data_IF_428508462009
#
_entry.id   IF_428508462009
#
_cell.length_a   1.000
_cell.length_b   1.000
_cell.length_c   1.000
_cell.angle_alpha   90.00
_cell.angle_beta   90.00
_cell.angle_gamma   90.00
#
_symmetry.space_group_name_H-M   'P 1'
#
loop_
_entity.id
_entity.type
_entity.pdbx_description
1 polymer ?
#
# COMPACT_ATOMS: atom_id res chain seq x y z
N UNK A 1 26.51 -10.89 -17.57
CA UNK A 1 28.35 -10.95 -16.77
C UNK A 1 27.84 -10.26 -14.95
N UNK A 2 28.05 -10.92 -14.14
CA UNK A 2 27.74 -11.07 -12.50
C UNK A 2 28.19 -9.38 -12.13
N UNK A 3 27.62 -8.90 -12.01
CA UNK A 3 28.30 -7.28 -11.18
C UNK A 3 29.32 -7.64 -10.31
N UNK A 4 30.23 -6.90 -10.13
CA UNK A 4 30.96 -7.28 -8.85
C UNK A 4 30.72 -6.97 -7.61
N UNK A 5 30.30 -7.68 -6.82
CA UNK A 5 29.35 -7.71 -5.71
C UNK A 5 29.94 -6.46 -4.49
N UNK A 6 31.35 -6.55 -4.29
CA UNK A 6 31.86 -5.10 -4.04
C UNK A 6 31.25 -3.69 -4.43
N UNK A 7 31.15 -3.44 -5.24
CA UNK A 7 30.52 -2.07 -6.16
C UNK A 7 28.95 -1.71 -5.63
N UNK A 8 28.26 -3.48 -5.34
CA UNK A 8 27.01 -2.34 -4.60
C UNK A 8 26.86 -1.86 -3.27
N UNK A 9 25.75 -1.12 -3.18
CA UNK A 9 25.68 -0.56 -2.21
C UNK A 9 24.66 -1.47 -1.05
N UNK A 10 25.72 -2.49 -0.16
CA UNK A 10 24.70 -3.21 0.63
C UNK A 10 23.87 -2.82 1.25
N UNK A 11 23.94 -1.38 2.05
CA UNK A 11 22.93 -0.71 2.97
C UNK A 11 21.70 -0.13 2.25
N UNK A 12 21.80 -0.08 0.62
CA UNK A 12 20.61 0.37 0.02
C UNK A 12 20.07 -0.99 -0.13
N UNK A 13 20.83 -2.42 -0.96
CA UNK A 13 19.81 -3.31 -0.91
C UNK A 13 19.22 -4.01 0.35
N UNK A 14 20.05 -4.01 1.15
CA UNK A 14 19.37 -4.66 2.36
C UNK A 14 18.54 -4.28 3.39
N UNK A 15 18.05 -2.73 2.68
CA UNK A 15 17.29 -2.13 3.31
C UNK A 15 16.25 -1.50 2.59
N UNK A 16 16.38 -2.10 1.39
CA UNK A 16 14.90 -1.60 0.02
C UNK A 16 13.55 -2.19 0.36
N UNK A 17 12.43 -1.31 0.23
CA UNK A 17 11.38 -1.84 0.89
C UNK A 17 11.15 -1.56 2.39
N UNK A 18 12.63 -1.58 3.35
CA UNK A 18 12.34 -1.61 4.61
C UNK A 18 12.65 -0.62 5.37
N UNK A 19 11.59 0.41 5.56
CA UNK A 19 12.02 1.83 6.47
C UNK A 19 12.50 1.35 7.60
N UNK A 20 12.02 0.50 8.46
CA UNK A 20 12.59 -0.08 9.66
C UNK A 20 13.99 -0.59 9.84
N UNK A 21 14.11 -1.33 8.87
CA UNK A 21 15.33 -1.76 8.63
C UNK A 21 16.47 -0.23 8.90
N UNK A 22 16.39 0.22 7.63
CA UNK A 22 17.48 1.50 7.87
C UNK A 22 17.06 2.78 8.94
N UNK A 23 15.81 2.64 9.80
CA UNK A 23 16.02 3.38 10.94
C UNK A 23 16.87 3.03 11.88
N UNK A 24 16.47 0.89 12.13
CA UNK A 24 17.49 0.76 13.11
C UNK A 24 19.02 0.57 12.83
N UNK A 25 19.20 0.29 11.39
CA UNK A 25 20.27 0.44 10.40
C UNK A 25 21.51 1.78 10.98
N UNK A 26 20.47 3.40 10.59
CA UNK A 26 21.15 4.69 10.95
C UNK A 26 20.78 4.78 12.47
N UNK A 27 20.32 4.85 13.24
CA UNK A 27 20.73 4.94 14.73
C UNK A 27 21.36 3.95 15.40
N UNK A 28 21.78 3.11 15.24
CA UNK A 28 23.37 1.78 15.09
C UNK A 28 24.26 2.54 14.79
N UNK A 29 24.37 2.88 13.71
CA UNK A 29 25.80 3.68 13.06
C UNK A 29 25.97 4.72 13.77
N UNK A 30 24.96 5.85 13.90
CA UNK A 30 25.20 7.15 14.47
C UNK A 30 26.12 6.75 15.80
N UNK A 31 25.43 5.75 16.76
CA UNK A 31 25.79 5.94 18.19
C UNK A 31 26.91 5.04 18.45
N UNK A 32 27.33 4.23 17.10
CA UNK A 32 28.16 3.68 17.13
C UNK A 32 30.07 4.95 16.41
N UNK A 33 29.29 5.79 15.54
CA UNK A 33 30.21 7.01 15.32
C UNK A 33 30.63 7.68 16.56
N UNK A 34 29.43 8.23 17.11
CA UNK A 34 28.94 9.28 18.41
C UNK A 34 30.37 8.29 19.74
N UNK A 35 30.49 7.20 19.83
CA UNK A 35 30.99 6.25 21.06
C UNK A 35 32.91 6.36 20.21
N UNK A 36 33.11 6.69 19.14
CA UNK A 36 34.58 6.97 18.47
C UNK A 36 34.56 8.03 18.24
N UNK A 37 33.88 9.59 18.42
CA UNK A 37 34.38 10.53 17.26
C UNK A 37 35.23 11.10 18.39
N UNK A 38 35.82 11.10 19.36
CA UNK A 38 37.70 11.55 19.57
C UNK A 38 38.53 11.33 18.40
N UNK A 39 38.48 10.55 17.80
CA UNK A 39 39.06 10.05 16.07
C UNK A 39 38.68 11.07 15.16
N UNK A 40 39.15 11.90 14.79
CA UNK A 40 38.96 13.10 14.28
C UNK A 40 38.33 12.74 12.79
N UNK A 41 39.11 11.53 11.95
CA UNK A 41 38.42 10.96 10.51
C UNK A 41 37.02 10.82 11.30
N UNK A 42 36.64 9.61 12.37
CA UNK A 42 35.27 9.64 12.82
C UNK A 42 34.41 10.50 13.17
N UNK A 43 34.71 11.53 13.87
CA UNK A 43 34.13 12.55 13.69
C UNK A 43 33.43 13.41 12.80
N UNK A 44 34.40 13.35 11.35
CA UNK A 44 33.93 13.60 10.03
C UNK A 44 32.80 12.83 10.17
N UNK A 45 33.07 11.83 9.76
CA UNK A 45 31.76 11.00 9.51
C UNK A 45 30.41 11.01 10.33
N UNK A 46 30.56 11.26 11.39
CA UNK A 46 29.16 11.78 12.17
C UNK A 46 28.58 12.90 11.69
N UNK A 47 29.58 13.85 11.66
CA UNK A 47 29.15 15.09 11.51
C UNK A 47 28.49 15.21 9.70
N UNK A 48 28.61 14.88 8.90
CA UNK A 48 28.01 14.20 7.72
C UNK A 48 26.88 13.17 7.90
N UNK A 49 26.76 12.44 8.47
CA UNK A 49 25.89 11.33 8.60
C UNK A 49 24.77 11.79 9.12
N UNK A 50 25.12 12.65 10.61
CA UNK A 50 23.98 12.65 11.52
C UNK A 50 22.88 13.61 11.07
N UNK A 51 23.07 15.00 10.39
CA UNK A 51 22.12 15.63 9.49
C UNK A 51 20.61 14.16 8.83
N UNK A 52 21.27 13.31 8.01
CA UNK A 52 20.61 12.69 6.82
C UNK A 52 19.61 11.76 7.75
N UNK A 53 20.38 11.24 8.98
CA UNK A 53 19.82 9.92 10.02
C UNK A 53 18.47 10.92 10.45
N UNK A 54 18.89 12.08 10.93
CA UNK A 54 18.05 13.21 11.58
C UNK A 54 16.35 13.47 10.91
N UNK A 55 16.80 13.70 9.61
CA UNK A 55 16.20 13.77 8.46
C UNK A 55 15.31 12.76 7.91
N UNK A 56 15.81 11.65 7.57
CA UNK A 56 15.20 10.27 7.97
C UNK A 56 14.30 9.63 9.51
N UNK A 57 14.67 10.38 10.30
CA UNK A 57 14.12 9.68 11.64
C UNK A 57 12.22 10.81 11.83
N UNK A 58 13.04 12.10 10.89
CA UNK A 58 11.30 12.84 10.82
C UNK A 58 10.49 12.34 9.57
N UNK A 59 11.06 11.97 8.76
CA UNK A 59 10.00 11.79 7.48
C UNK A 59 9.35 10.49 8.26
N UNK A 60 10.13 9.63 8.58
CA UNK A 60 9.50 8.03 9.09
C UNK A 60 8.76 8.48 10.21
N UNK A 61 8.92 9.50 10.86
CA UNK A 61 7.85 9.73 12.23
C UNK A 61 6.43 10.12 11.28
N UNK A 62 6.75 11.34 10.81
CA UNK A 62 5.49 12.09 9.75
C UNK A 62 4.53 10.96 8.77
N UNK A 63 5.53 10.29 8.01
CA UNK A 63 4.82 9.07 7.54
C UNK A 63 4.07 8.10 8.21
N UNK A 64 4.63 7.50 9.44
CA UNK A 64 3.96 6.82 10.58
C UNK A 64 2.42 7.56 10.68
N UNK A 65 2.59 8.91 11.53
CA UNK A 65 1.17 9.56 11.66
C UNK A 65 0.64 9.83 10.79
N UNK A 66 0.81 10.20 9.26
CA UNK A 66 -0.23 9.92 8.71
C UNK A 66 -1.08 8.93 8.25
N UNK A 67 -0.07 7.51 8.33
CA UNK A 67 -1.16 5.97 8.67
C UNK A 67 -1.79 5.88 9.59
N UNK A 68 -1.84 6.47 10.59
CA UNK A 68 -2.56 6.49 11.79
C UNK A 68 -3.61 6.93 11.92
N UNK A 69 -3.47 8.88 10.78
CA UNK A 69 -4.58 9.81 10.69
C UNK A 69 -5.81 8.88 9.80
N UNK A 70 -4.70 8.30 8.47
CA UNK A 70 -5.87 7.54 7.27
C UNK A 70 -6.70 6.71 8.11
N UNK A 71 -6.62 5.83 9.39
CA UNK A 71 -6.92 4.65 9.52
C UNK A 71 -7.94 5.33 10.32
N UNK A 72 -7.83 6.65 11.22
CA UNK A 72 -9.25 7.23 11.90
C UNK A 72 -10.04 7.83 11.12
N UNK A 73 -9.78 8.60 9.32
CA UNK A 73 -10.67 8.85 8.69
C UNK A 73 -11.22 8.00 8.50
N UNK A 74 -10.55 6.44 7.06
CA UNK A 74 -10.96 5.70 7.31
C UNK A 74 -12.65 4.81 8.17
N UNK A 75 -12.16 4.67 9.44
CA UNK A 75 -13.27 4.28 10.43
C UNK A 75 -14.39 5.12 10.49
N UNK A 76 -13.79 6.71 10.38
CA UNK A 76 -14.96 7.56 10.35
C UNK A 76 -16.56 7.34 9.36
N UNK A 77 -15.65 7.47 7.71
CA UNK A 77 -16.58 6.52 6.99
C UNK A 77 -17.17 5.66 6.70
N UNK A 78 -16.50 4.37 7.67
CA UNK A 78 -16.97 3.42 7.60
C UNK A 78 -18.32 3.50 9.17
N UNK A 79 -18.40 4.21 9.60
CA UNK A 79 -19.17 4.55 10.63
C UNK A 79 -20.71 4.94 10.42
N UNK A 80 -20.21 6.27 9.08
CA UNK A 80 -21.36 6.71 8.55
C UNK A 80 -22.20 6.24 7.91
N UNK A 81 -20.70 5.27 6.87
CA UNK A 81 -22.01 4.22 5.85
C UNK A 81 -22.80 3.00 6.77
N UNK A 82 -22.23 3.09 7.84
CA UNK A 82 -23.14 1.83 8.92
C UNK A 82 -23.97 2.23 9.24
N UNK A 83 -24.07 3.62 9.83
CA UNK A 83 -25.08 4.58 10.19
C UNK A 83 -26.40 4.87 8.97
N UNK A 84 -25.87 5.06 7.90
CA UNK A 84 -26.75 5.32 6.59
C UNK A 84 -27.48 3.73 6.37
N UNK A 85 -26.70 2.59 6.43
CA UNK A 85 -27.18 1.10 5.95
C UNK A 85 -28.28 1.05 6.69
N UNK A 86 -28.05 0.91 8.23
CA UNK A 86 -28.76 0.63 9.51
C UNK A 86 -29.34 1.41 10.10
N UNK A 87 -29.67 2.72 9.84
CA UNK A 87 -30.62 3.62 10.62
C UNK A 87 -31.45 4.48 9.80
N UNK A 88 -30.22 5.20 9.27
CA UNK A 88 -30.87 6.64 8.32
C UNK A 88 -31.71 6.12 7.06
N UNK A 89 -31.65 5.46 6.43
CA UNK A 89 -32.22 4.86 5.66
C UNK A 89 -33.63 4.82 5.84
N UNK A 90 -33.76 3.73 7.07
CA UNK A 90 -34.86 3.43 7.66
C UNK A 90 -35.67 4.42 8.34
N UNK A 91 -35.26 5.50 8.79
CA UNK A 91 -35.68 6.49 9.01
C UNK A 91 -36.19 7.71 8.27
N UNK A 92 -36.10 7.72 7.02
CA UNK A 92 -36.30 8.46 5.89
C UNK A 92 -37.47 8.02 4.75
N UNK A 93 -37.16 6.44 4.89
CA UNK A 93 -38.52 5.59 4.12
C UNK A 93 -39.63 5.81 4.93
N UNK A 94 -39.59 5.19 6.34
CA UNK A 94 -40.53 5.99 7.16
C UNK A 94 -40.90 7.40 7.18
N UNK A 95 -40.57 8.05 6.85
CA UNK A 95 -40.84 9.56 6.79
C UNK A 95 -41.91 9.53 5.32
N UNK A 96 -41.22 9.63 4.08
CA UNK A 96 -41.18 9.05 3.12
C UNK A 96 -43.26 8.18 3.21
N UNK A 97 -42.92 7.43 3.61
CA UNK A 97 -44.07 6.28 3.41
C UNK A 97 -45.47 6.89 4.49
N UNK A 98 -44.78 8.07 5.02
CA UNK A 98 -46.34 8.68 5.82
C UNK A 98 -46.70 9.87 5.01
N UNK A 99 -45.88 9.72 3.83
CA UNK A 99 -46.77 10.84 2.63
C UNK A 99 -47.42 9.92 1.32
N UNK A 100 -45.98 9.38 1.08
CA UNK A 100 -46.93 8.23 -0.37
C UNK A 100 -46.52 6.71 0.09
N UNK A 101 -47.31 5.48 0.35
CA UNK A 101 -47.68 4.67 0.25
C UNK A 101 -46.39 3.78 -0.63
N UNK A 102 -45.86 2.67 -0.19
CA UNK A 102 -45.22 1.87 -0.75
C UNK A 102 -45.58 1.60 -2.18
N UNK A 103 -45.14 1.51 -3.71
CA UNK A 103 -45.92 0.78 -4.55
C UNK A 103 -46.39 2.57 -5.28
N UNK A 104 -46.36 3.40 -4.88
CA UNK A 104 -47.35 4.34 -5.50
C UNK A 104 -46.31 5.10 -6.37
N UNK A 105 -46.35 6.25 -7.62
CA UNK A 105 -45.65 6.42 -8.58
C UNK A 105 -44.98 7.67 -7.89
N UNK A 106 -45.16 8.11 -6.68
CA UNK A 106 -44.18 9.39 -6.14
C UNK A 106 -43.52 8.50 -5.25
N UNK A 107 -43.66 7.16 -4.55
CA UNK A 107 -42.71 7.11 -3.64
C UNK A 107 -41.42 5.94 -4.62
N UNK A 108 -42.19 5.12 -5.89
CA UNK A 108 -41.01 4.69 -6.82
C UNK A 108 -40.33 5.88 -7.54
N UNK A 109 -40.60 6.86 -7.27
CA UNK A 109 -39.74 8.11 -7.97
C UNK A 109 -38.53 8.31 -6.80
N UNK A 110 -39.20 8.51 -5.53
CA UNK A 110 -38.09 9.04 -4.38
C UNK A 110 -37.28 7.75 -4.05
N UNK A 111 -37.68 6.66 -4.49
CA UNK A 111 -36.95 5.28 -3.73
C UNK A 111 -37.18 3.86 -4.78
N UNK A 112 -36.58 4.37 -6.06
CA UNK A 112 -37.08 3.00 -6.90
C UNK A 112 -36.15 1.86 -6.84
N UNK A 113 -34.99 1.93 -6.29
CA UNK A 113 -34.86 0.50 -5.81
C UNK A 113 -34.20 0.04 -4.67
N UNK A 114 -35.80 0.72 -3.84
CA UNK A 114 -36.02 0.83 -2.26
C UNK A 114 -34.79 1.55 -1.32
N UNK A 115 -34.05 1.02 -0.39
CA UNK A 115 -33.47 1.16 0.21
C UNK A 115 -31.58 0.34 -0.42
N UNK A 116 -31.86 -0.34 -1.56
CA UNK A 116 -30.53 -1.07 -1.92
C UNK A 116 -29.56 -0.03 -1.70
N UNK A 117 -29.53 0.63 -2.66
CA UNK A 117 -28.50 1.71 -3.31
C UNK A 117 -27.86 2.91 -2.24
N UNK A 118 -28.59 2.53 -0.67
CA UNK A 118 -27.68 3.22 0.44
C UNK A 118 -26.97 1.80 1.15
N UNK A 119 -27.42 0.58 1.01
CA UNK A 119 -26.72 -0.19 2.20
C UNK A 119 -25.70 -1.10 1.06
N UNK A 120 -25.68 -1.42 -0.48
CA UNK A 120 -24.43 -2.12 -0.68
C UNK A 120 -23.80 -1.07 -2.00
N UNK A 121 -22.64 -1.95 -2.25
CA UNK A 121 -22.06 -1.16 -3.31
C UNK A 121 -20.64 -0.44 -2.79
N UNK A 122 -20.18 0.32 -3.73
CA UNK A 122 -18.91 0.95 -3.07
C UNK A 122 -18.96 2.65 -2.45
N UNK A 123 -18.39 3.30 -1.75
CA UNK A 123 -18.22 4.08 -0.70
C UNK A 123 -19.32 5.19 -1.71
N UNK A 124 -18.57 5.95 -2.57
CA UNK A 124 -18.77 6.65 -3.71
C UNK A 124 -20.34 6.84 -4.04
N UNK A 125 -20.71 5.39 -4.44
CA UNK A 125 -21.66 4.89 -5.10
C UNK A 125 -23.11 5.34 -3.91
N UNK A 126 -22.92 4.94 -2.63
CA UNK A 126 -23.60 5.02 -1.77
C UNK A 126 -23.67 6.70 -1.25
N UNK A 127 -22.97 7.43 -1.26
CA UNK A 127 -22.60 8.75 -1.20
C UNK A 127 -23.43 9.60 -2.08
N UNK A 128 -23.05 9.16 -3.81
CA UNK A 128 -24.26 9.46 -4.38
C UNK A 128 -25.55 9.12 -4.60
N UNK A 129 -25.79 8.16 -3.64
CA UNK A 129 -27.07 7.47 -4.08
C UNK A 129 -28.14 8.38 -3.29
N UNK A 130 -27.41 9.05 -1.76
CA UNK A 130 -27.85 9.96 -0.42
C UNK A 130 -27.88 11.32 -1.24
N UNK A 131 -27.04 11.93 -1.98
CA UNK A 131 -27.19 13.06 -2.44
C UNK A 131 -28.69 13.20 -3.62
N UNK A 132 -28.73 12.34 -4.33
CA UNK A 132 -29.75 12.10 -5.29
C UNK A 132 -30.82 11.62 -4.61
N UNK A 133 -31.30 10.95 -3.51
CA UNK A 133 -32.17 11.35 -2.77
C UNK A 133 -32.45 12.70 -2.19
N UNK A 134 -31.94 13.22 -2.09
CA UNK A 134 -31.77 14.96 -1.56
C UNK A 134 -32.47 15.96 -2.78
N UNK A 135 -32.12 15.14 -3.85
CA UNK A 135 -32.38 16.35 -4.80
C UNK A 135 -33.82 15.70 -5.87
N UNK A 136 -34.31 15.02 -5.17
CA UNK A 136 -35.48 14.12 -5.82
C UNK A 136 -36.37 14.46 -4.38
N UNK A 137 -35.95 14.57 -3.30
CA UNK A 137 -37.03 15.30 -2.07
C UNK A 137 -37.10 16.59 -2.31
N UNK A 138 -36.74 17.45 -2.92
CA UNK A 138 -37.09 18.98 -3.13
C UNK A 138 -37.95 19.13 -4.14
N UNK A 139 -38.40 18.27 -4.57
CA UNK A 139 -39.94 18.39 -5.71
C UNK A 139 -40.99 18.17 -4.51
N UNK A 140 -40.95 17.50 -3.78
CA UNK A 140 -42.04 17.49 -2.38
C UNK A 140 -42.01 18.43 -1.41
N UNK A 141 -42.86 19.24 -1.13
CA UNK A 141 -42.87 20.41 0.13
C UNK A 141 -43.02 19.91 1.30
N UNK A 142 -44.51 18.47 1.00
CA UNK A 142 -44.79 17.62 2.38
C UNK A 142 -43.26 17.32 3.30
N UNK A 143 -42.34 16.80 2.62
CA UNK A 143 -40.87 16.02 2.85
C UNK A 143 -39.81 17.07 3.07
N UNK A 144 -39.94 18.34 2.93
CA UNK A 144 -38.94 18.98 3.25
C UNK A 144 -37.99 19.04 4.18
N UNK A 145 -38.44 18.54 5.79
CA UNK A 145 -37.43 18.27 7.28
C UNK A 145 -37.03 16.83 6.54
N UNK A 146 -37.25 15.73 6.05
CA UNK A 146 -36.63 14.53 5.17
C UNK A 146 -35.38 15.19 4.59
N UNK A 147 -35.63 15.83 3.68
CA UNK A 147 -35.07 16.61 2.56
C UNK A 147 -33.68 16.77 3.24
N UNK A 148 -33.81 18.40 4.46
CA UNK A 148 -33.20 18.66 5.20
C UNK A 148 -31.78 17.96 5.82
N UNK A 149 -32.67 17.24 6.45
CA UNK A 149 -31.96 16.01 6.89
C UNK A 149 -31.07 14.99 6.39
N UNK A 150 -31.71 14.31 4.88
CA UNK A 150 -30.23 14.10 3.72
C UNK A 150 -29.70 14.70 3.92
N UNK A 151 -29.82 16.05 3.09
CA UNK A 151 -28.96 17.48 2.62
C UNK A 151 -27.71 17.06 3.58
N UNK A 152 -28.02 17.31 4.83
CA UNK A 152 -27.03 17.22 6.16
C UNK A 152 -25.68 16.26 6.18
N UNK A 153 -26.62 15.19 6.22
CA UNK A 153 -26.13 13.71 6.21
C UNK A 153 -25.27 13.34 5.08
N UNK A 154 -25.93 13.90 3.94
CA UNK A 154 -24.71 13.76 2.84
C UNK A 154 -23.22 14.81 2.62
N UNK A 155 -23.82 15.90 2.85
CA UNK A 155 -22.61 16.61 3.27
C UNK A 155 -21.66 15.94 4.26
N UNK A 156 -21.96 15.68 5.86
CA UNK A 156 -21.24 15.02 6.37
C UNK A 156 -20.57 13.46 5.80
N UNK A 157 -21.00 12.86 4.77
CA UNK A 157 -20.32 11.69 4.02
C UNK A 157 -19.39 12.20 2.89
N UNK A 158 -19.62 13.14 2.26
CA UNK A 158 -19.01 13.83 1.11
C UNK A 158 -17.75 14.69 2.03
N UNK A 159 -17.32 14.81 2.71
CA UNK A 159 -16.57 15.56 4.01
C UNK A 159 -15.88 15.10 4.31
N UNK A 160 -16.34 13.74 5.08
CA UNK A 160 -15.49 12.67 5.54
C UNK A 160 -14.84 11.70 4.79
N UNK A 161 -15.43 11.57 2.91
CA UNK A 161 -14.85 10.97 1.98
C UNK A 161 -13.67 12.00 1.52
N UNK A 162 -13.56 13.34 1.20
CA UNK A 162 -12.28 13.88 0.85
C UNK A 162 -11.60 14.09 1.62
N UNK A 163 -11.89 14.31 3.78
CA UNK A 163 -10.99 13.85 4.60
C UNK A 163 -9.93 12.72 3.96
N UNK A 164 -10.38 11.44 3.96
CA UNK A 164 -10.19 10.16 3.39
C UNK A 164 -9.47 10.74 2.56
N UNK A 165 -9.56 10.75 1.67
CA UNK A 165 -8.42 10.55 0.02
C UNK A 165 -7.19 11.84 0.06
N UNK A 166 -7.87 13.17 1.02
CA UNK A 166 -6.89 13.59 1.14
C UNK A 166 -5.87 13.14 1.92
N UNK A 167 -5.77 12.17 3.12
CA UNK A 167 -4.89 11.72 3.68
C UNK A 167 -4.29 10.59 2.94
N UNK A 168 -4.89 10.18 1.88
CA UNK A 168 -4.18 9.06 0.75
C UNK A 168 -3.35 9.66 0.02
N UNK A 169 -3.08 10.89 -0.28
CA UNK A 169 -2.34 11.51 -1.08
C UNK A 169 -1.33 11.71 -0.26
N UNK A 170 -1.27 12.63 0.93
CA UNK A 170 -0.22 12.61 1.87
C UNK A 170 0.38 11.36 2.36
N UNK A 171 -0.38 10.23 2.36
CA UNK A 171 0.74 8.73 2.74
C UNK A 171 1.93 8.69 1.27
N UNK A 172 0.82 8.53 0.08
CA UNK A 172 1.70 8.64 -1.14
C UNK A 172 3.11 9.58 -0.85
N UNK A 173 2.73 10.61 -0.65
CA UNK A 173 3.32 11.50 -0.75
C UNK A 173 4.97 11.43 0.06
N UNK A 174 4.27 11.19 1.41
CA UNK A 174 5.21 11.14 2.28
C UNK A 174 5.67 9.81 2.15
N UNK A 175 5.37 8.58 1.88
CA UNK A 175 6.41 7.45 1.38
C UNK A 175 7.29 7.59 0.17
N UNK A 176 7.60 8.80 -0.44
CA UNK A 176 7.82 8.84 -1.77
C UNK A 176 9.23 9.65 -0.95
N UNK A 177 8.78 10.72 0.05
CA UNK A 177 9.55 11.40 0.71
C UNK A 177 10.34 10.80 1.85
N UNK A 178 10.42 9.34 1.96
CA UNK A 178 10.73 8.83 3.08
C UNK A 178 12.08 8.01 2.20
N UNK A 179 11.41 7.52 1.12
CA UNK A 179 12.41 6.32 0.12
C UNK A 179 13.23 7.23 -0.25
N UNK A 180 13.60 8.64 -0.33
CA UNK A 180 14.50 9.30 -1.08
C UNK A 180 15.38 9.30 -0.15
N UNK A 181 14.90 10.23 1.36
CA UNK A 181 15.62 10.42 2.54
C UNK A 181 16.39 8.55 2.78
N UNK A 182 16.03 7.36 2.78
CA UNK A 182 16.43 6.20 2.47
C UNK A 182 17.59 6.05 2.37
N UNK A 183 17.30 6.26 0.96
CA UNK A 183 18.22 5.91 -0.33
C UNK A 183 19.87 7.29 -0.25
N UNK A 184 19.34 8.77 0.47
CA UNK A 184 20.44 9.21 1.00
C UNK A 184 21.25 8.78 2.09
N UNK A 185 20.58 8.49 3.37
CA UNK A 185 20.90 7.99 4.12
C UNK A 185 22.41 6.45 3.95
N UNK A 186 21.39 5.78 2.72
CA UNK A 186 22.39 4.22 2.30
C UNK A 186 23.47 5.25 1.52
N UNK A 187 23.32 5.77 0.74
CA UNK A 187 24.10 6.01 -0.37
C UNK A 187 25.46 6.64 0.94
N UNK A 188 25.16 7.45 2.08
CA UNK A 188 26.35 7.98 2.71
C UNK A 188 26.86 6.94 3.74
N UNK A 189 25.84 5.69 4.04
CA UNK A 189 26.61 4.85 5.10
C UNK A 189 27.52 4.00 4.02
N UNK A 190 27.23 3.70 2.83
CA UNK A 190 28.37 3.03 1.33
C UNK A 190 29.42 4.32 1.47
N UNK A 191 29.65 5.41 1.58
CA UNK A 191 30.17 5.97 1.66
C UNK A 191 31.35 6.35 3.07
N UNK A 192 30.65 6.12 3.80
CA UNK A 192 30.95 5.77 5.41
C UNK A 192 32.04 4.80 5.32
N UNK A 193 31.53 3.70 5.03
CA UNK A 193 31.96 2.25 4.48
C UNK A 193 33.72 2.69 3.74
N UNK A 194 33.75 3.16 2.31
CA UNK A 194 34.63 3.10 1.72
C UNK A 194 35.80 4.03 2.37
N UNK A 195 35.76 5.01 3.41
CA UNK A 195 36.39 5.85 4.55
C UNK A 195 37.06 4.93 5.46
N UNK A 196 36.35 4.03 5.92
CA UNK A 196 36.49 3.10 7.41
C UNK A 196 37.28 2.01 6.73
N UNK A 197 37.16 1.80 5.63
CA UNK A 197 37.64 0.50 4.70
C UNK A 197 39.64 1.67 4.56
N UNK A 198 39.85 2.59 3.81
CA UNK A 198 40.77 2.98 3.91
C UNK A 198 41.52 3.13 4.89
N UNK A 199 41.21 3.50 5.91
CA UNK A 199 41.80 3.90 7.82
C UNK A 199 42.19 2.75 8.01
N UNK A 200 41.04 1.67 7.90
CA UNK A 200 41.58 0.35 8.82
C UNK A 200 41.57 -0.92 8.04
N UNK A 201 42.17 -0.42 6.50
CA UNK A 201 43.21 -1.06 6.00
C UNK A 201 43.86 -2.58 5.86
N UNK A 202 44.81 -2.46 7.46
CA UNK A 202 45.50 -3.34 7.63
C UNK A 202 44.63 -4.07 9.40
N UNK A 203 43.29 -3.66 9.74
CA UNK A 203 42.85 -4.20 10.46
C UNK A 203 41.21 -4.16 9.77
N UNK A 204 40.46 -4.96 8.49
CA UNK A 204 39.51 -4.83 8.22
C UNK A 204 37.90 -5.49 9.20
N UNK A 205 38.40 -6.31 10.41
CA UNK A 205 37.38 -6.74 11.13
C UNK A 205 37.21 -5.76 11.87
N UNK A 206 37.72 -4.64 11.88
CA UNK A 206 37.34 -3.75 13.00
C UNK A 206 36.40 -2.79 12.73
N UNK A 207 36.30 -2.82 11.80
CA UNK A 207 35.04 -2.11 10.56
C UNK A 207 33.85 -2.10 11.03
N UNK A 208 33.35 -3.86 11.27
CA UNK A 208 32.78 -4.34 12.31
C UNK A 208 31.87 -3.57 13.36
N UNK A 209 32.52 -3.01 13.82
CA UNK A 209 32.59 -2.16 15.20
C UNK A 209 31.28 -0.64 14.93
N UNK A 210 30.96 -0.54 13.59
CA UNK A 210 30.63 0.72 13.62
C UNK A 210 29.30 0.24 12.75
N UNK A 211 28.89 -1.12 12.69
CA UNK A 211 27.66 -1.65 11.59
C UNK A 211 27.32 -2.75 12.54
N UNK A 212 25.91 -2.81 12.87
CA UNK A 212 25.46 -3.86 13.23
C UNK A 212 25.26 -5.31 11.76
N UNK A 213 26.32 -5.78 11.44
CA UNK A 213 26.32 -6.70 10.21
C UNK A 213 25.00 -7.87 10.46
N UNK A 214 24.77 -8.21 11.32
CA UNK A 214 23.85 -9.01 11.91
C UNK A 214 22.65 -8.66 11.51
N UNK A 215 21.82 -7.02 11.38
CA UNK A 215 20.83 -7.33 10.70
C UNK A 215 20.84 -6.51 9.33
N UNK A 216 21.96 -6.66 8.58
CA UNK A 216 22.52 -6.47 7.36
C UNK A 216 22.01 -8.15 6.59
N UNK A 217 22.31 -9.50 7.03
CA UNK A 217 22.87 -10.77 7.30
C UNK A 217 21.65 -11.53 7.62
N UNK A 218 21.06 -11.06 8.60
CA UNK A 218 19.36 -12.07 9.04
C UNK A 218 18.34 -11.29 8.49
N UNK A 219 18.23 -10.83 7.58
CA UNK A 219 16.83 -9.99 7.14
C UNK A 219 17.09 -10.82 5.75
N UNK A 220 15.88 -11.31 6.29
CA UNK A 220 15.11 -12.47 4.66
C UNK A 220 15.45 -11.05 3.32
N UNK A 221 15.77 -11.44 2.25
CA UNK A 221 15.48 -10.60 1.42
C UNK A 221 14.65 -9.92 0.88
N UNK A 222 14.29 -8.43 1.01
CA UNK A 222 12.69 -8.08 0.92
C UNK A 222 11.86 -8.53 0.81
N UNK A 223 11.03 -8.89 1.37
CA UNK A 223 9.64 -9.54 0.74
C UNK A 223 8.39 -8.26 0.54
N UNK A 224 7.82 -8.27 -0.65
CA UNK A 224 6.85 -7.35 -1.06
C UNK A 224 5.92 -8.72 -1.33
N UNK A 225 4.81 -8.06 -0.29
CA UNK A 225 3.12 -8.79 -0.32
C UNK A 225 2.19 -8.10 -1.46
N UNK A 226 1.69 -8.96 -2.09
CA UNK A 226 0.58 -8.45 -3.07
C UNK A 226 -0.34 -9.23 -2.38
N UNK A 227 -1.82 -8.90 -2.08
CA UNK A 227 -2.94 -9.51 -1.87
C UNK A 227 -4.19 -8.73 -2.67
N UNK A 228 -4.93 -9.67 -3.52
CA UNK A 228 -5.93 -9.18 -4.33
C UNK A 228 -6.93 -9.97 -5.03
N UNK A 229 -8.20 -9.55 -5.25
CA UNK A 229 -9.11 -10.31 -6.36
C UNK A 229 -8.39 -10.42 -7.87
N UNK A 230 -8.69 -11.23 -8.71
CA UNK A 230 -9.05 -10.99 -10.25
C UNK A 230 -10.01 -11.62 -10.93
N UNK A 231 -10.47 -10.53 -11.68
CA UNK A 231 -11.91 -10.98 -12.09
C UNK A 231 -12.21 -12.19 -13.14
N UNK A 232 -13.35 -12.95 -13.52
CA UNK A 232 -13.03 -13.95 -14.35
C UNK A 232 -12.82 -13.14 -15.89
N UNK A 233 -11.89 -14.00 -16.59
CA UNK A 233 -11.46 -13.63 -17.92
C UNK A 233 -10.30 -12.35 -17.98
N UNK A 234 -9.83 -12.10 -16.74
CA UNK A 234 -9.14 -11.15 -16.55
C UNK A 234 -7.73 -10.98 -16.32
N UNK A 235 -7.19 -10.01 -16.10
CA UNK A 235 -5.25 -9.58 -15.93
C UNK A 235 -5.49 -8.75 -15.50
N UNK A 236 -4.45 -8.75 -14.00
CA UNK A 236 -4.06 -7.82 -12.99
C UNK A 236 -2.70 -7.48 -12.69
N UNK A 237 -2.01 -6.89 -13.02
CA UNK A 237 -0.54 -6.62 -12.70
C UNK A 237 -0.26 -6.25 -11.26
N UNK A 238 0.52 -7.17 -10.90
CA UNK A 238 0.88 -6.99 -9.30
C UNK A 238 2.06 -6.04 -9.07
N UNK A 239 3.12 -5.77 -9.66
CA UNK A 239 4.09 -5.45 -9.48
C UNK A 239 4.98 -4.90 -11.13
N UNK A 240 5.99 -4.03 -11.50
CA UNK A 240 6.98 -3.73 -12.19
C UNK A 240 8.56 -4.13 -11.92
N UNK A 241 8.40 -4.74 -10.53
CA UNK A 241 10.17 -4.18 -9.93
C UNK A 241 10.06 -6.00 -9.40
N UNK A 242 10.05 -6.73 -10.09
CA UNK A 242 11.00 -8.35 -9.58
C UNK A 242 11.93 -8.20 -10.03
N UNK A 243 13.36 -8.42 -8.95
CA UNK A 243 14.72 -8.44 -9.57
C UNK A 243 14.58 -9.54 -10.11
N UNK A 244 15.69 -9.42 -10.70
CA UNK A 244 16.40 -10.93 -11.74
C UNK A 244 16.68 -11.85 -11.13
N UNK A 245 17.11 -11.91 -9.76
CA UNK A 245 17.52 -13.34 -8.88
C UNK A 245 16.25 -13.09 -7.49
N UNK A 246 14.81 -12.72 -7.65
CA UNK A 246 14.53 -12.67 -6.84
C UNK A 246 13.31 -14.09 -6.95
N UNK A 247 12.74 -14.49 -5.78
CA UNK A 247 11.93 -15.28 -5.75
C UNK A 247 10.78 -14.92 -5.46
N UNK A 248 9.85 -15.94 -5.87
CA UNK A 248 8.10 -15.57 -5.59
C UNK A 248 7.25 -16.35 -4.97
N UNK A 249 7.01 -16.77 -3.67
CA UNK A 249 5.66 -17.36 -2.99
C UNK A 249 4.34 -17.08 -3.74
N UNK A 250 3.84 -17.86 -4.80
CA UNK A 250 2.30 -17.71 -5.02
C UNK A 250 1.54 -18.61 -4.53
N UNK A 251 0.52 -17.82 -3.77
CA UNK A 251 -0.57 -18.54 -3.20
C UNK A 251 -2.20 -18.23 -3.98
N UNK A 252 -2.93 -19.05 -4.17
CA UNK A 252 -4.25 -19.15 -4.61
C UNK A 252 -5.30 -19.35 -3.48
N UNK A 253 -5.47 -18.45 -2.98
CA UNK A 253 -6.43 -18.29 -1.70
C UNK A 253 -7.84 -19.15 -1.95
N UNK A 254 -8.07 -18.19 -3.78
CA UNK A 254 -9.58 -18.65 -4.37
C UNK A 254 -9.93 -20.03 -4.95
N UNK A 255 -10.72 -19.88 -5.79
CA UNK A 255 -11.85 -20.89 -6.10
C UNK A 255 -11.17 -21.67 -7.20
N UNK A 256 -10.64 -21.30 -8.42
CA UNK A 256 -10.18 -21.35 -9.75
C UNK A 256 -8.53 -20.99 -10.06
N UNK A 257 -7.92 -21.89 -10.78
CA UNK A 257 -6.53 -22.29 -10.94
C UNK A 257 -6.43 -20.81 -11.52
N UNK A 258 -5.14 -19.88 -11.05
CA UNK A 258 -4.38 -18.66 -11.85
C UNK A 258 -2.90 -18.52 -11.75
N UNK A 259 -2.80 -18.15 -13.13
CA UNK A 259 -1.56 -18.35 -13.92
C UNK A 259 -0.71 -17.17 -13.61
N UNK A 260 0.48 -17.47 -13.08
CA UNK A 260 1.06 -16.07 -13.20
C UNK A 260 2.36 -16.19 -14.08
N UNK A 261 2.80 -14.67 -14.29
CA UNK A 261 4.06 -14.56 -15.46
C UNK A 261 4.67 -13.57 -15.51
N UNK A 262 5.90 -13.18 -15.70
CA UNK A 262 5.91 -11.48 -16.26
C UNK A 262 5.90 -11.51 -17.35
N UNK A 263 5.71 -10.49 -18.12
CA UNK A 263 5.03 -10.22 -19.28
C UNK A 263 5.95 -8.48 -19.50
N UNK A 264 5.40 -8.53 -20.90
CA UNK A 264 6.57 -7.47 -21.54
C UNK A 264 5.59 -5.73 -21.38
N UNK A 265 4.05 -5.98 -21.00
CA UNK A 265 3.37 -5.32 -20.21
C UNK A 265 2.20 -5.54 -19.08
N UNK A 266 1.71 -4.35 -18.44
CA UNK A 266 1.16 -4.67 -17.35
C UNK A 266 -0.26 -4.90 -17.59
N UNK A 267 -0.70 -5.52 -19.17
CA UNK A 267 -2.21 -5.60 -19.56
C UNK A 267 -2.25 -6.87 -20.42
N UNK A 268 -0.82 -7.76 -20.38
CA UNK A 268 -0.66 -8.55 -21.07
C UNK A 268 -1.24 -10.48 -20.11
N UNK A 269 -2.20 -10.65 -20.71
CA UNK A 269 -2.48 -12.09 -20.32
C UNK A 269 -1.29 -13.28 -20.02
N UNK A 270 -1.42 -13.85 -18.83
CA UNK A 270 -0.43 -14.85 -18.77
C UNK A 270 -1.02 -15.87 -19.63
N UNK A 271 -0.55 -16.45 -20.77
CA UNK A 271 -0.71 -17.65 -21.71
C UNK A 271 0.29 -18.25 -21.38
N UNK A 272 0.87 -18.07 -20.78
CA UNK A 272 2.42 -19.16 -20.41
C UNK A 272 2.81 -18.75 -18.97
N UNK A 273 3.34 -19.50 -18.22
CA UNK A 273 3.68 -19.19 -16.74
C UNK A 273 3.55 -20.38 -15.71
N UNK A 274 3.36 -19.72 -14.49
CA UNK A 274 3.47 -20.65 -13.19
C UNK A 274 1.64 -20.93 -13.22
N UNK A 275 1.18 -21.96 -12.96
CA UNK A 275 -0.46 -22.31 -12.77
C UNK A 275 -0.08 -22.57 -11.61
N UNK A 276 -1.11 -22.10 -10.32
CA UNK A 276 -1.40 -22.61 -8.73
C UNK A 276 -2.73 -23.16 -8.60
N UNK A 277 -3.09 -23.79 -8.10
CA UNK A 277 -4.67 -24.62 -8.06
C UNK A 277 -5.07 -23.74 -6.86
N UNK A 278 -6.42 -24.07 -6.81
CA UNK A 278 -7.03 -23.57 -5.60
C UNK A 278 -6.40 -23.86 -4.17
N UNK A 279 -6.00 -23.41 -2.91
CA UNK A 279 -5.34 -23.47 -1.99
C UNK A 279 -4.12 -23.65 -2.21
N UNK A 280 -3.42 -24.00 -3.14
CA UNK A 280 -1.92 -24.48 -3.27
C UNK A 280 -1.38 -22.86 -2.96
N UNK A 281 0.02 -23.30 -1.87
CA UNK A 281 0.97 -22.17 -2.47
C UNK A 281 2.39 -23.04 -2.76
N UNK A 282 2.87 -22.03 -4.09
CA UNK A 282 4.06 -22.43 -4.92
C UNK A 282 5.41 -21.53 -4.69
N UNK A 283 6.64 -21.78 -4.36
CA UNK A 283 7.68 -20.73 -4.47
C UNK A 283 8.54 -20.96 -5.78
N UNK A 284 8.52 -20.42 -6.25
CA UNK A 284 9.54 -19.80 -7.47
C UNK A 284 10.47 -19.29 -7.76
N UNK A 285 11.37 -19.70 -8.67
CA UNK A 285 12.11 -18.52 -9.58
C UNK A 285 11.77 -17.63 -10.15
N UNK A 286 12.19 -15.99 -10.16
CA UNK A 286 11.77 -15.12 -11.58
C UNK A 286 11.98 -15.98 -12.85
N UNK A 287 13.05 -16.86 -13.46
CA UNK A 287 12.78 -17.28 -14.56
C UNK A 287 11.93 -18.87 -14.82
N UNK A 288 11.32 -18.85 -13.73
CA UNK A 288 10.18 -19.62 -13.90
C UNK A 288 8.77 -19.13 -14.49
N UNK A 289 9.03 -17.70 -14.32
CA UNK A 289 7.09 -17.09 -14.81
C UNK A 289 7.65 -16.19 -15.96
N UNK A 290 8.62 -16.36 -16.53
CA UNK A 290 8.95 -15.49 -17.88
C UNK A 290 10.32 -15.15 -18.27
N UNK A 291 10.39 -14.61 -19.63
CA UNK A 291 11.37 -14.34 -20.03
C UNK A 291 12.43 -12.67 -19.23
N UNK A 292 13.64 -13.07 -19.06
CA UNK A 292 14.48 -12.18 -18.15
C UNK A 292 14.09 -10.37 -18.49
N UNK A 293 13.91 -9.84 -19.85
CA UNK A 293 13.18 -8.60 -20.67
C UNK A 293 12.12 -8.06 -19.92
N UNK A 294 11.08 -9.22 -19.43
CA UNK A 294 9.88 -9.08 -19.15
C UNK A 294 9.85 -8.08 -17.66
N UNK A 295 8.89 -6.90 -17.56
CA UNK A 295 9.53 -6.24 -16.07
C UNK A 295 7.76 -6.51 -15.19
N UNK A 296 6.91 -7.05 -15.80
CA UNK A 296 5.78 -6.85 -15.24
C UNK A 296 5.33 -8.30 -14.50
N UNK A 297 5.24 -8.59 -12.99
CA UNK A 297 4.53 -9.67 -12.31
C UNK A 297 2.88 -9.55 -12.80
N UNK A 298 2.41 -10.23 -13.49
CA UNK A 298 0.99 -10.33 -13.96
C UNK A 298 0.57 -11.61 -12.90
N UNK A 299 -0.81 -11.59 -12.94
CA UNK A 299 -1.65 -12.66 -12.66
C UNK A 299 -2.97 -12.72 -13.60
N UNK A 300 -3.12 -14.01 -14.01
CA UNK A 300 -4.83 -13.69 -15.14
C UNK A 300 -5.00 -14.95 -14.69
N UNK A 301 -6.28 -14.72 -14.68
CA UNK A 301 -7.74 -15.70 -14.60
C UNK A 301 -8.28 -16.24 -15.25
N UNK A 302 -7.79 -17.65 -16.23
CA UNK A 302 -8.35 -17.94 -17.30
C UNK A 302 -10.23 -18.53 -16.96
N UNK A 303 -10.59 -18.61 -15.68
CA UNK A 303 -11.77 -18.90 -15.41
C UNK A 303 -12.71 -18.12 -16.16
N UNK A 304 -13.95 -18.64 -16.94
CA UNK A 304 -14.73 -17.36 -17.72
C UNK A 304 -16.06 -17.04 -16.56
N UNK A 305 -15.97 -17.73 -15.82
CA UNK A 305 -17.38 -17.88 -14.17
C UNK A 305 -17.05 -17.25 -12.89
N UNK A 306 -15.48 -17.30 -12.84
CA UNK A 306 -15.37 -17.36 -11.02
C UNK A 306 -14.17 -16.44 -11.03
N UNK A 307 -14.46 -15.62 -9.55
CA UNK A 307 -13.50 -14.85 -9.34
C UNK A 307 -12.48 -15.65 -8.69
N UNK A 308 -11.03 -15.16 -8.96
CA UNK A 308 -9.76 -15.44 -8.38
C UNK A 308 -9.36 -15.09 -7.27
N UNK A 309 -8.45 -14.86 -6.00
CA UNK A 309 -8.35 -14.79 -5.35
C UNK A 309 -6.95 -14.97 -4.74
N UNK A 310 -5.31 -14.02 -4.75
CA UNK A 310 -4.41 -14.43 -4.95
C UNK A 310 -3.83 -13.56 -3.49
N UNK A 311 -2.69 -13.95 -3.16
CA UNK A 311 -1.35 -13.42 -2.16
C UNK A 311 -0.19 -13.95 -2.87
N UNK A 312 0.48 -12.92 -3.48
CA UNK A 312 1.88 -13.13 -3.82
C UNK A 312 2.95 -12.41 -3.05
N UNK A 313 3.94 -13.10 -2.69
CA UNK A 313 5.43 -12.82 -2.11
C UNK A 313 6.49 -12.48 -2.69
N UNK A 314 6.77 -11.62 -3.32
CA UNK A 314 8.21 -11.29 -3.94
C UNK A 314 9.36 -11.45 -2.96
N UNK A 315 9.97 -11.98 -2.87
CA UNK A 315 11.50 -12.01 -1.89
C UNK A 315 12.61 -11.80 -2.62
N UNK A 316 12.98 -10.40 -2.94
CA UNK A 316 13.96 -9.43 -3.86
C UNK A 316 15.32 -9.97 -3.38
#
# INVERSE_FOLDING_TARGET
MAEWSYLQNQFNNSTEGSFVLMLALGNDHIAKLEAQQADADIAALLARTQPLQEDYGKAYTTWKSAIAIRKGATLNIDQLLAELSSLKIKQWDIQIQGQFLDGTPEYMALLPEKRSPFQKGAKDQRINAVAALGLRLADYPALAATQADVDAFSTQLVDARDAQQQKEQLIEQGSDDLEAARVKLATMMYGNLGVLMDKYRDAPDYINNFWEVSLMQNTPPPSREFSGTVAADATVNLTQTVGTNAKAVLSNVGYTTLTFCMAATDTDACTTGVQVNPGDTVEVERASLGEDEDANLNVTNLSPDTEGTYSVEVIG
#
